data_IF_394053179242
#
_entry.id   IF_394053179242
#
_cell.length_a   1.000
_cell.length_b   1.000
_cell.length_c   1.000
_cell.angle_alpha   90.00
_cell.angle_beta   90.00
_cell.angle_gamma   90.00
#
_symmetry.space_group_name_H-M   'P 1'
#
loop_
_entity.id
_entity.type
_entity.pdbx_description
1 polymer ?
#
# COMPACT_ATOMS: atom_id res chain seq x y z
N UNK A 1 14.62 -3.00 14.96
CA UNK A 1 15.17 -4.34 14.01
C UNK A 1 14.65 -5.59 14.89
N UNK A 2 13.44 -5.92 13.98
CA UNK A 2 12.88 -7.28 14.01
C UNK A 2 13.46 -8.17 13.41
N UNK A 3 14.59 -8.76 13.86
CA UNK A 3 15.28 -9.82 13.24
C UNK A 3 15.06 -11.55 12.90
N UNK A 4 15.36 -11.96 11.98
CA UNK A 4 14.73 -13.11 11.77
C UNK A 4 14.79 -14.10 13.15
N UNK A 5 15.25 -14.17 14.00
CA UNK A 5 15.78 -14.48 15.19
C UNK A 5 14.61 -14.64 16.41
N UNK A 6 13.40 -13.77 15.75
CA UNK A 6 12.38 -13.26 16.44
C UNK A 6 11.32 -14.71 16.56
N UNK A 7 11.47 -14.86 14.97
CA UNK A 7 10.97 -16.54 14.31
C UNK A 7 11.09 -17.66 14.99
N UNK A 8 12.26 -17.87 15.09
CA UNK A 8 12.65 -18.91 15.41
C UNK A 8 12.41 -19.91 16.84
N UNK A 9 11.80 -19.20 17.81
CA UNK A 9 11.27 -20.05 18.56
C UNK A 9 9.70 -19.72 18.92
N UNK A 10 9.10 -20.47 17.50
CA UNK A 10 7.73 -20.15 17.96
C UNK A 10 7.81 -22.19 18.75
N UNK A 11 7.47 -21.70 20.05
CA UNK A 11 7.26 -23.12 20.82
C UNK A 11 5.89 -23.60 19.81
N UNK A 12 6.01 -24.70 19.54
CA UNK A 12 4.53 -25.42 18.88
C UNK A 12 3.12 -25.78 19.44
N UNK A 13 4.03 -25.36 21.21
CA UNK A 13 2.33 -25.87 22.35
C UNK A 13 2.39 -24.61 22.82
N UNK A 14 1.97 -23.44 21.78
CA UNK A 14 1.32 -22.42 22.20
C UNK A 14 -0.17 -22.57 22.15
N UNK A 15 -0.46 -23.16 23.13
CA UNK A 15 -2.45 -22.99 23.50
C UNK A 15 -2.45 -21.83 22.94
N UNK A 16 -3.82 -21.82 22.00
CA UNK A 16 -4.66 -21.01 21.99
C UNK A 16 -4.81 -19.96 22.85
N UNK A 17 -4.14 -18.57 22.58
CA UNK A 17 -4.45 -17.21 23.71
C UNK A 17 -5.88 -17.17 23.14
N UNK A 18 -6.81 -16.91 24.02
CA UNK A 18 -7.62 -16.23 23.84
C UNK A 18 -7.73 -14.62 23.17
N UNK A 19 -7.83 -14.35 22.27
CA UNK A 19 -7.84 -12.89 21.62
C UNK A 19 -8.54 -12.21 22.21
N UNK A 20 -8.46 -11.05 23.14
CA UNK A 20 -9.55 -10.42 23.53
C UNK A 20 -10.07 -9.33 22.06
N UNK A 21 -11.78 -9.58 22.52
CA UNK A 21 -12.54 -8.98 21.69
C UNK A 21 -12.23 -7.68 21.60
N UNK A 22 -12.26 -6.97 20.17
CA UNK A 22 -11.29 -5.29 19.78
C UNK A 22 -12.66 -4.77 19.42
N UNK A 23 -13.13 -3.85 20.37
CA UNK A 23 -13.46 -2.55 19.83
C UNK A 23 -13.26 -2.05 18.55
N UNK A 24 -14.15 -2.54 17.44
CA UNK A 24 -13.48 -2.13 16.23
C UNK A 24 -14.11 -0.29 16.24
N UNK A 25 -14.46 0.45 16.92
CA UNK A 25 -14.99 1.38 17.11
C UNK A 25 -13.49 2.36 17.92
N UNK A 26 -12.79 1.55 18.52
CA UNK A 26 -11.41 2.26 19.30
C UNK A 26 -10.56 2.58 18.54
N UNK A 27 -10.09 4.02 19.12
CA UNK A 27 -8.76 4.68 18.43
C UNK A 27 -8.13 3.83 17.95
N UNK A 28 -7.32 3.38 16.44
CA UNK A 28 -6.33 2.78 16.11
C UNK A 28 -5.27 3.18 15.79
N UNK A 29 -5.36 4.76 15.33
CA UNK A 29 -3.77 5.66 14.89
C UNK A 29 -4.15 6.91 14.83
N UNK A 30 -3.35 7.83 15.29
CA UNK A 30 -3.29 9.10 15.22
C UNK A 30 -2.05 9.88 14.15
N UNK A 31 -2.99 10.09 12.86
CA UNK A 31 -1.94 10.88 12.23
C UNK A 31 -1.96 12.51 12.29
N UNK A 32 -0.80 12.98 12.10
CA UNK A 32 -0.36 14.56 12.28
C UNK A 32 -0.60 14.70 10.68
N UNK A 33 -1.98 16.14 10.64
CA UNK A 33 -1.34 17.02 9.66
C UNK A 33 -0.75 18.27 9.42
N UNK A 34 -0.63 18.84 8.08
CA UNK A 34 -0.11 20.20 8.10
C UNK A 34 -1.04 21.33 8.33
N UNK A 35 -2.13 21.35 9.18
CA UNK A 35 -3.22 22.12 9.11
C UNK A 35 -3.33 23.65 8.83
N UNK A 36 -4.43 23.93 7.89
CA UNK A 36 -4.67 25.11 7.29
C UNK A 36 -4.26 26.41 8.17
N UNK A 37 -4.36 26.11 9.33
CA UNK A 37 -4.56 27.34 10.34
C UNK A 37 -2.59 27.39 11.07
N UNK A 38 -2.03 27.10 10.21
CA UNK A 38 -0.19 26.63 10.80
C UNK A 38 0.03 25.87 12.10
N UNK A 39 -1.16 25.63 12.90
CA UNK A 39 -1.01 24.54 13.75
C UNK A 39 -1.24 23.00 13.14
N UNK A 40 -0.09 22.13 13.31
CA UNK A 40 -0.20 20.56 13.13
C UNK A 40 -1.88 20.13 13.56
N UNK A 41 -2.34 19.96 13.16
CA UNK A 41 -3.78 18.81 13.59
C UNK A 41 -3.64 17.36 13.48
N UNK A 42 -4.03 16.60 15.12
CA UNK A 42 -4.04 15.25 14.74
C UNK A 42 -5.56 14.46 14.48
N UNK A 43 -5.40 13.76 13.19
CA UNK A 43 -6.95 12.67 12.69
C UNK A 43 -6.99 11.60 13.65
N UNK A 44 -7.64 11.37 14.15
CA UNK A 44 -7.57 9.63 14.79
C UNK A 44 -8.62 8.99 14.08
N UNK A 45 -8.13 7.77 13.59
CA UNK A 45 -9.15 7.13 13.15
C UNK A 45 -8.97 5.67 14.25
N UNK A 46 -10.31 5.30 13.77
CA UNK A 46 -10.84 3.61 14.41
C UNK A 46 -10.42 2.76 13.48
N UNK A 47 -10.37 1.94 14.28
CA UNK A 47 -9.87 0.30 13.44
C UNK A 47 -10.98 0.11 12.47
N UNK A 48 -12.44 0.07 12.43
CA UNK A 48 -13.34 0.19 11.19
C UNK A 48 -12.81 1.32 10.44
N UNK A 49 -12.47 2.48 11.13
CA UNK A 49 -12.09 3.62 9.25
C UNK A 49 -11.63 2.72 8.45
N UNK A 50 -10.14 2.40 8.94
CA UNK A 50 -9.29 1.75 8.23
C UNK A 50 -9.17 0.33 7.91
N UNK A 51 -10.48 -0.57 7.81
CA UNK A 51 -11.07 -1.91 7.89
C UNK A 51 -11.89 -1.35 6.44
N UNK A 52 -12.45 -0.05 6.56
CA UNK A 52 -13.49 -0.10 5.59
C UNK A 52 -12.56 0.66 4.27
N UNK A 53 -11.61 1.59 4.57
CA UNK A 53 -10.49 2.19 3.59
C UNK A 53 -9.96 0.95 2.61
N UNK A 54 -9.46 -0.13 3.52
CA UNK A 54 -8.73 -1.42 3.10
C UNK A 54 -9.42 -2.30 2.28
N UNK A 55 -10.81 -2.67 2.76
CA UNK A 55 -11.86 -3.18 1.94
C UNK A 55 -12.10 -2.73 0.51
N UNK A 56 -12.12 -1.56 0.43
CA UNK A 56 -12.25 -0.67 -1.01
C UNK A 56 -11.41 -0.42 -1.89
N UNK A 57 -10.62 -0.55 -1.13
CA UNK A 57 -9.15 -0.58 -2.10
C UNK A 57 -8.63 -2.04 -2.95
N UNK A 58 -8.93 -2.90 -1.56
CA UNK A 58 -8.70 -4.16 -2.21
C UNK A 58 -9.98 -4.80 -3.16
N UNK A 59 -10.76 -4.71 -2.78
CA UNK A 59 -11.50 -4.62 -4.22
C UNK A 59 -11.58 -4.33 -5.40
N UNK A 60 -11.33 -3.22 -5.27
CA UNK A 60 -10.74 -2.17 -6.66
C UNK A 60 -9.55 -2.62 -7.44
N UNK A 61 -8.51 -3.08 -6.47
CA UNK A 61 -7.56 -3.58 -7.04
C UNK A 61 -7.50 -5.46 -7.07
N UNK A 62 -8.34 -5.99 -6.99
CA UNK A 62 -8.49 -7.83 -6.46
C UNK A 62 -7.13 -8.08 -5.83
N UNK A 63 -6.95 -7.40 -4.67
CA UNK A 63 -6.05 -8.06 -4.04
C UNK A 63 -6.53 -8.15 -2.88
N UNK A 64 -6.19 -9.93 -2.66
CA UNK A 64 -6.11 -11.28 -1.70
C UNK A 64 -5.44 -11.96 -1.15
N UNK A 65 -5.45 -12.87 -0.82
CA UNK A 65 -5.06 -13.96 -0.07
C UNK A 65 -4.28 -14.72 -1.31
N UNK A 66 -2.65 -14.60 -1.28
CA UNK A 66 -1.84 -15.46 -1.98
C UNK A 66 -0.97 -13.89 -2.98
N UNK A 67 -1.33 -13.03 -2.93
CA UNK A 67 -0.93 -11.29 -3.39
C UNK A 67 0.11 -11.11 -2.13
N UNK A 68 0.86 -10.10 -2.83
CA UNK A 68 1.46 -9.18 -2.05
C UNK A 68 1.97 -8.54 -2.18
N UNK A 69 1.97 -7.01 -1.25
CA UNK A 69 2.41 -5.62 -1.24
C UNK A 69 3.34 -5.36 -0.98
N UNK A 70 4.40 -4.32 -1.46
CA UNK A 70 5.18 -3.38 -0.70
C UNK A 70 5.24 -2.65 0.05
N UNK A 71 5.46 -2.49 1.29
CA UNK A 71 5.23 -1.14 2.36
C UNK A 71 6.51 -0.70 1.54
N UNK A 72 6.26 0.27 0.05
CA UNK A 72 6.71 1.33 -0.38
C UNK A 72 6.44 2.78 0.26
N UNK A 73 5.16 3.01 1.10
CA UNK A 73 5.26 4.43 1.50
C UNK A 73 5.18 4.51 3.38
N UNK A 74 6.05 5.80 3.63
CA UNK A 74 5.75 5.86 5.08
C UNK A 74 4.82 5.39 6.19
N UNK A 75 5.04 4.54 7.08
CA UNK A 75 4.09 4.83 8.05
C UNK A 75 3.71 5.94 8.89
N UNK A 76 4.22 6.67 8.59
CA UNK A 76 3.45 8.48 9.51
C UNK A 76 2.70 8.79 8.63
N UNK A 77 2.44 8.38 7.39
CA UNK A 77 1.54 9.05 6.76
C UNK A 77 -0.10 7.57 6.40
N UNK A 78 -0.96 7.92 6.59
CA UNK A 78 -2.35 7.10 6.28
C UNK A 78 -2.40 6.36 4.60
N UNK A 79 -1.07 6.61 3.83
CA UNK A 79 -0.84 5.81 2.70
C UNK A 79 -0.03 4.70 3.41
N UNK A 80 1.25 5.03 3.73
CA UNK A 80 1.58 3.79 4.27
C UNK A 80 0.64 2.61 5.41
N UNK A 81 0.40 3.23 5.99
CA UNK A 81 -0.77 2.86 7.18
C UNK A 81 -1.41 2.09 6.26
N UNK A 82 -2.25 2.60 5.24
CA UNK A 82 -3.55 1.22 4.25
C UNK A 82 -2.55 0.76 3.62
N UNK A 83 -1.56 0.09 3.50
CA UNK A 83 -0.74 -0.85 2.84
C UNK A 83 -0.69 -2.00 4.14
N UNK A 84 -0.73 -1.51 5.07
CA UNK A 84 -0.61 -2.62 6.63
C UNK A 84 -2.21 -3.14 6.40
N UNK A 85 -3.19 -2.20 6.63
CA UNK A 85 -4.44 -2.60 6.99
C UNK A 85 -4.86 -3.64 6.11
N UNK A 86 -4.38 -3.38 4.62
CA UNK A 86 -5.06 -4.17 3.31
C UNK A 86 -4.18 -5.42 3.84
N UNK A 87 -3.00 -5.60 3.92
CA UNK A 87 -2.70 -6.72 4.22
C UNK A 87 -3.00 -7.46 5.46
N UNK A 88 -3.26 -7.12 6.96
CA UNK A 88 -3.99 -7.83 7.60
C UNK A 88 -5.37 -7.90 7.07
N UNK A 89 -6.13 -7.29 6.36
CA UNK A 89 -7.43 -7.69 6.43
C UNK A 89 -7.53 -9.09 5.25
N UNK A 90 -6.54 -8.91 4.22
CA UNK A 90 -7.05 -10.31 3.34
C UNK A 90 -5.45 -11.19 3.91
N UNK A 91 -5.24 -11.27 4.54
CA UNK A 91 -4.07 -12.35 4.97
C UNK A 91 -3.35 -12.36 3.78
N UNK A 92 -2.92 -11.73 3.10
CA UNK A 92 -1.74 -12.06 2.33
C UNK A 92 -0.05 -11.60 2.58
N UNK A 93 0.69 -10.89 1.55
CA UNK A 93 2.17 -11.19 2.18
C UNK A 93 2.86 -9.37 2.11
N UNK A 94 2.99 -9.14 2.77
CA UNK A 94 4.05 -7.76 2.96
C UNK A 94 5.52 -7.54 3.36
N UNK A 95 5.84 -7.62 1.73
CA UNK A 95 6.90 -7.02 1.51
C UNK A 95 7.66 -5.54 2.55
N UNK A 96 8.82 -5.80 3.20
CA UNK A 96 9.42 -4.94 4.33
C UNK A 96 10.56 -4.70 3.59
N UNK A 97 10.75 -3.46 3.07
CA UNK A 97 12.60 -2.86 2.80
C UNK A 97 13.13 -2.27 3.69
N UNK A 98 14.14 -3.11 3.71
CA UNK A 98 15.48 -2.97 5.08
C UNK A 98 16.40 -1.67 4.57
N UNK A 99 16.41 -1.71 3.22
CA UNK A 99 17.78 -1.13 2.66
C UNK A 99 17.04 -0.35 1.43
N UNK A 100 17.24 0.66 1.09
CA UNK A 100 16.71 1.53 0.13
C UNK A 100 17.14 0.98 -0.73
N UNK A 101 18.53 0.59 -1.10
CA UNK A 101 19.11 -0.21 -2.19
C UNK A 101 18.10 -0.98 -2.73
N UNK A 102 17.74 -2.18 -2.17
CA UNK A 102 17.05 -3.32 -2.68
C UNK A 102 15.42 -2.85 -2.94
N UNK A 103 14.99 -1.14 -2.84
CA UNK A 103 13.49 -0.59 -3.45
C UNK A 103 12.69 -1.64 -4.23
N UNK A 104 13.46 -1.47 -5.67
CA UNK A 104 13.02 -1.91 -6.96
C UNK A 104 13.63 -3.18 -7.06
N UNK A 105 14.18 -3.85 -6.47
CA UNK A 105 14.40 -5.54 -6.43
C UNK A 105 13.11 -6.41 -5.60
N UNK A 106 12.49 -5.41 -4.62
CA UNK A 106 11.26 -6.33 -4.03
C UNK A 106 10.73 -5.60 -4.65
N UNK A 107 10.16 -4.38 -5.23
CA UNK A 107 9.44 -3.68 -5.77
C UNK A 107 8.84 -5.06 -7.31
N UNK A 108 9.89 -5.38 -7.85
CA UNK A 108 10.06 -6.65 -8.90
C UNK A 108 9.40 -7.97 -8.47
N UNK A 109 9.48 -8.34 -7.41
CA UNK A 109 8.87 -9.47 -6.77
C UNK A 109 7.45 -9.64 -6.52
N UNK A 110 6.44 -8.23 -6.28
CA UNK A 110 5.23 -7.76 -5.53
C UNK A 110 4.44 -7.65 -6.33
N UNK A 111 3.11 -8.08 -6.30
CA UNK A 111 1.45 -8.43 -6.88
C UNK A 111 1.26 -6.73 -6.85
N UNK A 112 1.54 -5.93 -6.21
CA UNK A 112 0.70 -5.17 -5.45
C UNK A 112 1.45 -3.80 -4.99
N UNK A 113 1.97 -2.77 -5.11
CA UNK A 113 2.47 -1.74 -4.99
C UNK A 113 1.92 -0.26 -4.78
N UNK A 114 1.64 0.67 -3.68
CA UNK A 114 1.33 2.15 -3.79
C UNK A 114 2.68 2.94 -4.01
N UNK A 115 2.55 3.61 -5.06
CA UNK A 115 3.84 4.81 -5.73
C UNK A 115 3.28 6.06 -5.38
N UNK A 116 4.49 7.04 -5.82
CA UNK A 116 4.49 8.11 -6.04
C UNK A 116 4.62 8.41 -7.49
N UNK A 117 4.29 9.24 -8.60
CA UNK A 117 4.54 9.13 -9.83
C UNK A 117 5.79 9.04 -9.66
N UNK A 118 6.66 9.97 -9.11
CA UNK A 118 8.34 9.84 -9.12
C UNK A 118 8.77 8.68 -8.62
N UNK A 119 8.19 7.66 -8.19
CA UNK A 119 8.88 5.92 -7.88
C UNK A 119 8.07 5.07 -8.81
N UNK A 120 7.49 5.26 -9.42
CA UNK A 120 7.02 4.58 -10.70
C UNK A 120 8.14 4.93 -11.83
N UNK A 121 8.16 6.46 -11.93
CA UNK A 121 9.01 6.96 -12.79
C UNK A 121 10.55 6.04 -13.26
N UNK A 122 10.66 6.12 -11.73
CA UNK A 122 12.52 5.75 -11.81
C UNK A 122 12.44 4.34 -11.98
N UNK A 123 10.97 3.21 -11.36
CA UNK A 123 10.66 2.03 -11.05
C UNK A 123 10.83 1.76 -12.88
N UNK A 124 10.29 2.06 -13.80
CA UNK A 124 10.36 2.03 -15.37
C UNK A 124 10.98 2.10 -15.86
N UNK A 125 12.34 2.85 -15.58
CA UNK A 125 14.01 3.65 -16.08
C UNK A 125 14.89 2.01 -15.53
N UNK A 126 14.34 1.40 -14.47
CA UNK A 126 15.06 0.63 -13.85
C UNK A 126 15.66 -1.09 -14.31
N UNK A 127 17.01 -1.35 -14.44
CA UNK A 127 16.98 -2.86 -14.26
C UNK A 127 16.23 -3.93 -13.78
N UNK A 128 15.29 -3.39 -13.07
CA UNK A 128 14.88 -4.42 -12.12
C UNK A 128 13.20 -4.71 -12.50
N UNK A 129 13.11 -3.47 -13.52
CA UNK A 129 11.47 -4.42 -14.18
C UNK A 129 11.30 -5.10 -15.27
N UNK A 130 12.65 -5.83 -15.67
CA UNK A 130 12.43 -6.87 -16.58
C UNK A 130 12.67 -8.03 -15.68
N UNK A 131 12.95 -8.12 -14.51
CA UNK A 131 13.48 -8.95 -13.34
C UNK A 131 11.57 -9.11 -13.22
N UNK A 132 10.58 -8.79 -13.19
CA UNK A 132 9.30 -9.12 -12.11
C UNK A 132 8.88 -10.00 -13.13
N UNK A 133 8.23 -11.16 -11.72
CA UNK A 133 7.83 -12.33 -12.08
C UNK A 133 6.41 -12.62 -11.86
N UNK A 134 5.84 -11.15 -11.43
CA UNK A 134 4.39 -11.66 -11.79
C UNK A 134 3.32 -10.13 -12.21
N UNK A 135 2.15 -10.17 -12.58
CA UNK A 135 1.80 -8.99 -13.17
C UNK A 135 1.07 -8.50 -11.99
N UNK A 136 1.67 -6.80 -12.28
CA UNK A 136 1.67 -5.87 -11.00
C UNK A 136 0.38 -4.84 -11.10
N UNK A 137 -0.15 -4.49 -10.08
CA UNK A 137 -0.89 -3.65 -10.00
C UNK A 137 -0.87 -2.60 -8.84
N UNK A 138 -0.57 -1.45 -9.67
CA UNK A 138 0.30 0.32 -8.75
C UNK A 138 -1.32 1.22 -8.12
N UNK A 139 -0.92 0.93 -7.35
CA UNK A 139 -2.06 2.65 -6.79
C UNK A 139 -1.33 3.91 -7.01
N UNK A 140 -1.48 4.65 -7.61
CA UNK A 140 -0.67 6.06 -7.60
C UNK A 140 -1.39 6.92 -6.63
N UNK A 141 -0.30 7.76 -6.11
CA UNK A 141 -1.00 8.69 -5.13
C UNK A 141 -0.22 10.37 -5.01
N UNK A 142 -0.38 10.73 -3.96
CA UNK A 142 -0.01 12.01 -3.72
C UNK A 142 1.00 13.08 -4.24
N UNK A 143 0.61 12.76 -5.53
CA UNK A 143 0.79 13.79 -6.92
C UNK A 143 0.25 13.26 -7.79
N UNK A 144 0.08 14.86 -8.84
CA UNK A 144 -0.52 14.87 -10.07
C UNK A 144 0.26 13.35 -10.78
N UNK A 145 -0.53 13.08 -11.88
CA UNK A 145 -0.35 11.46 -12.52
C UNK A 145 0.26 11.82 -13.87
N UNK A 146 1.37 11.98 -14.91
CA UNK A 146 1.54 12.34 -16.18
C UNK A 146 0.50 11.18 -17.19
N UNK A 147 -0.03 11.73 -17.87
CA UNK A 147 -0.53 10.62 -18.43
C UNK A 147 0.36 9.93 -19.55
N UNK A 148 1.29 10.02 -19.76
CA UNK A 148 2.62 9.69 -20.21
C UNK A 148 3.13 8.54 -19.75
N UNK A 149 3.11 8.81 -18.13
CA UNK A 149 3.59 7.82 -17.55
C UNK A 149 2.87 6.22 -16.79
N UNK A 150 1.37 6.85 -17.32
CA UNK A 150 0.47 5.83 -17.47
C UNK A 150 0.67 4.84 -18.30
N UNK A 151 0.88 5.90 -19.84
CA UNK A 151 1.07 5.08 -20.77
C UNK A 151 2.29 3.89 -21.10
N UNK A 152 3.29 4.47 -20.20
CA UNK A 152 4.78 3.85 -20.07
C UNK A 152 4.45 2.82 -19.61
N UNK A 153 3.68 2.67 -17.94
CA UNK A 153 3.40 1.66 -17.36
C UNK A 153 2.53 0.56 -17.77
N UNK A 154 1.61 0.69 -18.76
CA UNK A 154 0.46 -0.11 -19.65
C UNK A 154 1.35 -1.14 -20.73
N UNK A 155 2.58 -0.06 -21.36
CA UNK A 155 3.27 -0.96 -22.27
C UNK A 155 4.44 -1.90 -21.45
N UNK A 156 4.73 -1.64 -20.60
CA UNK A 156 5.65 -2.63 -19.69
C UNK A 156 4.33 -4.12 -18.83
N UNK A 157 3.37 -3.80 -19.38
CA UNK A 157 2.30 -4.98 -18.69
C UNK A 157 2.19 -4.22 -16.95
N UNK A 158 2.35 -2.83 -16.78
CA UNK A 158 1.62 -2.59 -15.02
C UNK A 158 0.31 -2.21 -15.46
N UNK A 159 -0.42 -2.79 -14.60
CA UNK A 159 -2.17 -1.98 -14.51
C UNK A 159 -1.51 -0.82 -13.32
N UNK A 160 -2.21 0.28 -13.47
CA UNK A 160 -2.02 1.41 -13.33
C UNK A 160 -3.33 1.92 -12.66
N UNK A 161 -3.64 2.35 -11.32
CA UNK A 161 -5.07 3.06 -10.46
C UNK A 161 -4.57 4.53 -9.98
N UNK A 162 -5.46 5.35 -10.81
CA UNK A 162 -5.31 6.41 -9.95
C UNK A 162 -5.62 6.74 -8.43
N UNK A 163 -5.34 7.27 -7.62
CA UNK A 163 -5.97 7.21 -6.38
C UNK A 163 -5.64 8.45 -5.71
N UNK A 164 -7.15 9.10 -5.09
CA UNK A 164 -7.42 10.42 -4.68
C UNK A 164 -7.24 10.37 -3.40
N UNK A 165 -7.17 10.72 -2.04
CA UNK A 165 -7.26 10.67 -1.06
C UNK A 165 -6.52 11.93 0.29
N UNK A 166 -7.13 11.32 1.19
CA UNK A 166 -6.46 12.43 2.19
C UNK A 166 -6.44 11.76 3.59
N UNK A 167 -5.78 12.43 4.35
CA UNK A 167 -5.47 11.43 5.50
C UNK A 167 -6.75 12.06 6.96
N UNK A 168 -8.05 12.73 6.23
CA UNK A 168 -9.04 12.53 7.11
C UNK A 168 -9.96 11.53 6.49
N UNK A 169 -9.91 10.99 6.15
CA UNK A 169 -10.37 9.63 5.17
C UNK A 169 -9.67 8.20 5.17
N UNK A 170 -8.53 8.40 6.34
CA UNK A 170 -7.72 7.09 6.42
C UNK A 170 -6.71 6.51 5.41
N UNK A 171 -7.17 7.48 4.13
CA UNK A 171 -6.01 7.01 3.32
C UNK A 171 -6.37 7.57 2.25
N UNK A 172 -6.78 6.35 1.19
CA UNK A 172 -7.83 6.49 -0.25
C UNK A 172 -9.47 6.82 -0.36
N UNK A 173 -9.33 7.79 -1.06
CA UNK A 173 -11.39 8.34 -1.34
C UNK A 173 -11.70 7.51 -2.23
N UNK A 174 -10.74 7.93 -3.46
CA UNK A 174 -11.59 7.10 -4.33
C UNK A 174 -10.54 6.83 -5.94
N UNK A 175 -10.56 5.68 -6.51
CA UNK A 175 -9.10 5.42 -7.47
C UNK A 175 -9.86 4.80 -8.47
N UNK A 176 -9.42 5.19 -9.81
CA UNK A 176 -9.69 4.63 -10.90
C UNK A 176 -8.65 3.81 -11.45
N UNK A 177 -9.08 3.07 -12.24
CA UNK A 177 -8.09 2.18 -13.34
C UNK A 177 -8.15 3.11 -14.17
N UNK A 178 -6.53 3.05 -14.62
CA UNK A 178 -6.18 3.92 -15.96
C UNK A 178 -6.36 2.70 -17.09
N UNK A 179 -7.62 3.11 -18.09
CA UNK A 179 -7.47 2.55 -19.18
C UNK A 179 -7.23 3.97 -20.17
N UNK A 180 -6.75 2.69 -21.10
CA UNK A 180 -6.92 3.59 -22.20
C UNK A 180 -8.30 3.73 -23.38
N UNK A 181 -8.81 4.80 -22.80
CA UNK A 181 -9.74 5.20 -23.96
C UNK A 181 -8.51 4.85 -25.69
N UNK A 182 -9.08 3.84 -26.10
CA UNK A 182 -8.90 3.54 -27.12
C UNK A 182 -9.27 4.74 -28.49
N UNK A 183 -8.87 6.11 -28.45
CA UNK A 183 -9.07 7.31 -29.69
C UNK A 183 -8.28 6.33 -30.74
N UNK A 184 -9.38 5.95 -31.11
CA UNK A 184 -8.97 5.68 -33.01
C UNK A 184 -9.12 6.57 -33.51
#
# INVERSE_FOLDING_TARGET
MITDQLFTNFDENLTACELPTLDHASPATLTLTSGSSGLPKAVVHSIKNHLANAEGVCELLDFKQGDSWLLSLPLFHVSGQGIVWRWLLQGATLYVNEDKADFFELLSQVSHASLVPTQLQRYLASAELHKRSKKQSVLLGGAAIPAELVQQAKVQGITTFSGYGMTEMASTICAVKNELSNVG
#
